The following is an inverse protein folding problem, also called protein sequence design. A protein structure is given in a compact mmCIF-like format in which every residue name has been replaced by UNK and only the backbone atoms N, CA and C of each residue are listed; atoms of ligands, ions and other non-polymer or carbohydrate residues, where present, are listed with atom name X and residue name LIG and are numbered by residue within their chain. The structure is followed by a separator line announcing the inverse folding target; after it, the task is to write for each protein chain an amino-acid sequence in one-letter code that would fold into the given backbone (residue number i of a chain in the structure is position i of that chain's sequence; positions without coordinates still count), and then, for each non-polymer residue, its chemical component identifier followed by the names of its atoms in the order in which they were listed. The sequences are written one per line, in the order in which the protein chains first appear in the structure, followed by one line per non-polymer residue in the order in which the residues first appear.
data_IF_652959697859
#
_entry.id   IF_652959697859
#
_cell.length_a   1.000
_cell.length_b   1.000
_cell.length_c   1.000
_cell.angle_alpha   90.00
_cell.angle_beta   90.00
_cell.angle_gamma   90.00
#
_symmetry.space_group_name_H-M   'P 1'
#
loop_
_entity.id
_entity.type
_entity.pdbx_description
1 polymer ?
#
# COMPACT_ATOMS: atom_id res chain seq x y z
N UNK A 1 6.47 -3.37 -3.97
CA UNK A 1 5.29 -3.62 -3.05
C UNK A 1 6.35 -4.06 -1.77
N UNK A 2 5.95 -3.82 -0.74
CA UNK A 2 6.78 -4.07 0.77
C UNK A 2 5.89 -3.87 1.66
N UNK A 3 6.39 -4.00 2.72
CA UNK A 3 5.62 -4.19 4.30
C UNK A 3 6.42 -3.69 4.93
N UNK A 4 5.67 -2.75 5.92
CA UNK A 4 5.66 -2.16 6.90
C UNK A 4 4.92 -2.12 8.52
N UNK A 5 5.84 -2.31 9.65
CA UNK A 5 5.10 -2.43 10.94
C UNK A 5 4.58 -1.18 11.46
N UNK A 6 3.23 -1.36 11.72
CA UNK A 6 2.35 -0.80 12.41
C UNK A 6 1.71 -1.66 14.05
N UNK A 7 1.77 -0.68 14.73
CA UNK A 7 2.08 -1.26 16.69
C UNK A 7 0.10 -1.24 16.53
N UNK A 8 -0.04 -2.32 17.33
CA UNK A 8 -2.11 -2.58 17.24
C UNK A 8 -1.90 -3.92 18.71
N UNK A 9 -2.37 -3.29 19.56
CA UNK A 9 -2.66 -3.57 21.13
C UNK A 9 -1.27 -3.88 21.59
N UNK A 10 -0.39 -3.33 21.47
CA UNK A 10 0.91 -3.27 21.86
C UNK A 10 1.74 -4.41 21.03
N UNK A 11 1.42 -5.09 19.84
CA UNK A 11 1.94 -6.24 18.83
C UNK A 11 2.09 -6.02 17.82
N UNK A 12 3.19 -5.88 16.82
CA UNK A 12 3.33 -5.64 16.08
C UNK A 12 2.52 -6.51 14.80
N UNK A 13 1.98 -5.42 13.84
CA UNK A 13 0.89 -5.49 12.80
C UNK A 13 1.79 -5.59 11.42
N UNK A 14 1.64 -6.28 10.06
CA UNK A 14 2.16 -5.63 8.58
C UNK A 14 1.08 -4.65 8.02
N UNK A 15 1.38 -3.80 7.34
CA UNK A 15 0.89 -2.82 6.45
C UNK A 15 1.58 -2.89 5.72
N UNK A 16 1.62 -4.01 4.51
CA UNK A 16 1.44 -3.70 3.00
C UNK A 16 1.02 -2.74 2.18
N UNK A 17 2.01 -2.46 1.30
CA UNK A 17 1.95 -1.24 0.87
C UNK A 17 2.54 -1.67 -0.89
N UNK A 18 1.56 -0.85 -2.23
CA UNK A 18 1.98 -1.06 -3.40
C UNK A 18 2.02 0.49 -3.85
N UNK A 19 2.92 0.88 -4.32
CA UNK A 19 3.17 2.24 -5.03
C UNK A 19 3.58 1.67 -6.29
N UNK A 20 3.44 2.81 -7.37
CA UNK A 20 3.37 3.01 -9.38
C UNK A 20 4.72 3.29 -9.31
N UNK A 21 5.52 3.76 -10.42
CA UNK A 21 6.49 4.13 -10.78
C UNK A 21 6.39 5.84 -10.37
N UNK A 22 5.32 6.76 -10.74
CA UNK A 22 5.49 7.95 -10.05
C UNK A 22 4.91 8.14 -8.22
N UNK A 23 5.60 6.42 -7.72
CA UNK A 23 4.76 6.72 -6.08
C UNK A 23 3.82 7.39 -5.64
N UNK A 24 2.19 6.81 -6.93
CA UNK A 24 1.29 6.56 -6.11
C UNK A 24 0.83 5.95 -5.37
N UNK A 25 0.22 5.51 -4.29
CA UNK A 25 -0.08 4.63 -3.90
C UNK A 25 -1.23 3.69 -5.02
N UNK A 26 -0.76 2.56 -5.06
CA UNK A 26 -2.02 1.86 -5.58
C UNK A 26 -2.86 1.01 -4.23
N UNK A 27 -2.39 0.38 -3.54
CA UNK A 27 -3.29 -0.10 -2.25
C UNK A 27 -2.33 -0.15 -1.32
N UNK A 28 -3.05 -0.72 -0.20
CA UNK A 28 -2.36 -1.39 1.16
C UNK A 28 -3.60 -1.95 1.82
N UNK A 29 -3.00 -3.09 2.27
CA UNK A 29 -3.33 -3.65 3.49
C UNK A 29 -2.81 -4.44 4.80
N UNK A 30 -3.31 -4.20 6.33
CA UNK A 30 -3.04 -4.31 7.38
C UNK A 30 -3.67 -5.99 7.61
N UNK A 31 -2.32 -6.73 8.29
CA UNK A 31 -2.22 -7.86 8.61
C UNK A 31 -1.67 -8.27 9.66
N UNK A 32 -1.93 -9.50 10.45
CA UNK A 32 -1.12 -9.66 11.82
C UNK A 32 0.14 -10.26 11.54
N UNK A 33 0.14 -11.02 9.92
CA UNK A 33 1.17 -11.92 9.94
C UNK A 33 1.76 -11.19 8.59
N UNK A 34 3.29 -11.95 8.53
CA UNK A 34 4.05 -11.75 7.11
C UNK A 34 4.34 -12.78 6.70
N UNK A 35 3.17 -13.60 6.42
CA UNK A 35 3.61 -14.50 5.37
C UNK A 35 2.74 -14.72 3.82
N UNK A 36 3.23 -15.56 3.48
CA UNK A 36 2.93 -16.02 1.80
C UNK A 36 1.32 -15.90 1.43
N UNK A 37 0.16 -15.87 2.45
CA UNK A 37 -0.83 -16.14 2.47
C UNK A 37 -1.42 -14.76 2.72
N UNK A 38 -0.61 -13.84 3.55
CA UNK A 38 -1.35 -12.39 3.69
C UNK A 38 -0.47 -11.65 2.01
N UNK A 39 0.97 -11.73 1.68
CA UNK A 39 1.23 -11.02 0.42
C UNK A 39 0.69 -11.57 -0.27
N UNK A 40 0.07 -12.80 -0.44
CA UNK A 40 -1.01 -13.20 -1.73
C UNK A 40 -2.05 -12.60 -1.93
N UNK A 41 -3.02 -12.31 -0.56
CA UNK A 41 -4.02 -11.73 -0.43
C UNK A 41 -3.91 -10.44 -0.50
N UNK A 42 -3.05 -9.84 -0.36
CA UNK A 42 -2.75 -8.51 -0.75
C UNK A 42 -2.89 -7.92 -2.14
N UNK A 43 -1.84 -9.11 -2.66
CA UNK A 43 -1.51 -8.69 -4.33
C UNK A 43 -2.80 -9.06 -5.12
N UNK A 44 -3.45 -10.00 -4.57
CA UNK A 44 -5.01 -10.49 -5.15
C UNK A 44 -6.22 -9.34 -4.93
N UNK A 45 -5.74 -8.57 -4.17
CA UNK A 45 -6.74 -7.68 -3.89
C UNK A 45 -6.24 -6.45 -5.00
N UNK A 46 -4.98 -5.75 -4.79
CA UNK A 46 -4.20 -4.84 -5.50
C UNK A 46 -4.72 -5.05 -7.17
N UNK A 47 -4.60 -5.97 -7.60
CA UNK A 47 -4.86 -6.57 -8.95
C UNK A 47 -6.13 -6.28 -9.25
N UNK A 48 -6.82 -6.94 -8.31
CA UNK A 48 -8.60 -6.82 -8.64
C UNK A 48 -8.82 -5.55 -8.75
N UNK A 49 -8.42 -4.64 -7.81
CA UNK A 49 -8.56 -2.68 -7.55
C UNK A 49 -8.02 -1.92 -8.97
N UNK A 50 -6.65 -2.59 -9.49
CA UNK A 50 -6.31 -1.55 -10.40
C UNK A 50 -5.42 -2.55 -11.63
N UNK A 51 -6.10 -3.25 -12.17
CA UNK A 51 -5.69 -4.08 -13.14
C UNK A 51 -4.15 -5.18 -12.96
N UNK A 52 -3.90 -5.64 -14.33
CA UNK A 52 -2.92 -6.77 -14.12
C UNK A 52 -1.82 -5.64 -14.01
N UNK A 53 -0.68 -5.78 -13.36
CA UNK A 53 0.46 -5.31 -13.55
C UNK A 53 1.58 -6.15 -14.79
N UNK A 54 2.54 -5.40 -15.76
CA UNK A 54 3.35 -5.89 -16.31
C UNK A 54 4.47 -6.36 -15.46
N UNK A 55 5.42 -5.71 -14.61
CA UNK A 55 6.09 -5.72 -13.54
C UNK A 55 6.04 -6.07 -12.22
N UNK A 56 5.83 -6.91 -11.20
CA UNK A 56 5.85 -6.69 -9.41
C UNK A 56 7.42 -6.34 -9.25
N UNK A 57 8.03 -5.19 -8.42
CA UNK A 57 8.68 -4.94 -7.65
C UNK A 57 8.85 -5.30 -6.27
N UNK A 58 9.48 -6.63 -5.67
CA UNK A 58 9.19 -7.25 -4.74
C UNK A 58 10.75 -6.49 -3.75
N UNK A 59 10.51 -6.57 -2.21
CA UNK A 59 12.03 -6.70 -1.34
C UNK A 59 12.63 -8.02 -1.77
N UNK A 60 13.68 -7.95 -0.59
CA UNK A 60 14.28 -9.39 -0.72
C UNK A 60 13.79 -10.39 -0.15
N UNK A 61 12.19 -10.47 0.52
CA UNK A 61 11.15 -11.52 1.04
C UNK A 61 10.56 -12.68 -0.10
N UNK A 62 11.28 -13.55 0.77
CA UNK A 62 10.73 -15.13 0.13
C UNK A 62 9.20 -15.22 0.09
N UNK A 63 8.63 -14.87 1.04
CA UNK A 63 7.08 -14.70 0.92
C UNK A 63 6.33 -13.74 0.24
N UNK A 64 6.91 -12.63 -0.45
CA UNK A 64 6.48 -12.07 -0.76
C UNK A 64 6.72 -12.51 -2.55
N UNK A 65 7.90 -12.96 -2.99
CA UNK A 65 8.30 -13.91 -4.22
C UNK A 65 6.90 -14.98 -3.99
N UNK A 66 7.11 -15.64 -2.98
CA UNK A 66 6.35 -16.73 -3.64
C UNK A 66 4.98 -16.24 -3.87
N UNK A 67 4.24 -15.27 -3.20
CA UNK A 67 3.05 -14.65 -3.04
C UNK A 67 2.86 -14.57 -4.67
N UNK A 68 3.66 -13.21 -5.29
CA UNK A 68 3.47 -13.39 -6.48
C UNK A 68 3.36 -14.49 -7.45
N UNK A 69 3.99 -15.62 -7.68
CA UNK A 69 4.63 -16.38 -8.29
C UNK A 69 3.32 -17.29 -8.30
N UNK A 70 2.27 -17.57 -6.88
CA UNK A 70 1.32 -17.96 -6.80
C UNK A 70 0.44 -17.39 -7.22
N UNK A 71 0.27 -16.12 -7.38
CA UNK A 71 -0.82 -15.47 -8.15
C UNK A 71 -0.83 -15.35 -9.68
N UNK A 72 0.61 -15.13 -10.30
CA UNK A 72 0.91 -15.51 -11.48
C UNK A 72 -0.08 -16.92 -11.79
N UNK A 73 0.62 -18.28 -11.42
CA UNK A 73 0.04 -19.59 -11.53
C UNK A 73 -1.37 -19.54 -11.28
N UNK A 74 -2.20 -19.03 -10.47
CA UNK A 74 -3.53 -19.41 -10.16
C UNK A 74 -4.20 -18.25 -11.02
N UNK A 75 -4.08 -17.61 -12.02
CA UNK A 75 -4.64 -16.73 -12.50
C UNK A 75 -4.36 -16.70 -13.89
N UNK A 76 -3.53 -17.57 -14.14
CA UNK A 76 -2.61 -17.65 -15.76
C UNK A 76 -2.27 -16.69 -15.95
N UNK A 77 -1.54 -16.03 -15.61
CA UNK A 77 -1.01 -14.80 -16.18
C UNK A 77 0.81 -14.73 -16.09
N UNK A 78 1.52 -13.85 -17.09
CA UNK A 78 3.02 -13.70 -16.90
C UNK A 78 2.99 -12.25 -16.65
N UNK A 79 3.52 -12.47 -14.61
CA UNK A 79 4.06 -10.84 -14.30
C UNK A 79 5.52 -10.96 -14.32
N UNK A 80 6.41 -10.22 -14.40
CA UNK A 80 7.91 -9.79 -14.45
C UNK A 80 8.25 -9.43 -13.13
N UNK A 81 8.63 -10.48 -12.02
CA UNK A 81 8.84 -10.39 -10.75
C UNK A 81 10.19 -10.14 -10.45
N UNK A 82 10.81 -8.87 -10.74
CA UNK A 82 11.91 -8.37 -10.14
C UNK A 82 12.40 -7.89 -8.64
N UNK A 83 13.74 -7.97 -8.53
CA UNK A 83 13.99 -7.89 -6.83
C UNK A 83 15.25 -6.11 -7.14
N UNK A 84 14.78 -5.20 -7.12
CA UNK A 84 15.87 -4.34 -7.30
C UNK A 84 16.23 -2.99 -6.20
N UNK A 85 17.14 -3.43 -5.27
CA UNK A 85 16.91 -2.45 -4.07
C UNK A 85 16.58 -0.92 -4.15
N UNK A 86 17.08 -0.34 -5.45
CA UNK A 86 17.27 1.18 -6.04
C UNK A 86 15.31 1.22 -6.35
N UNK A 87 14.61 0.27 -6.76
CA UNK A 87 13.18 0.69 -7.09
C UNK A 87 12.59 0.79 -5.90
N UNK A 88 12.73 -0.60 -4.76
CA UNK A 88 12.16 -0.11 -3.31
C UNK A 88 11.94 0.80 -2.62
N UNK A 89 13.38 1.57 -2.80
CA UNK A 89 13.23 3.09 -2.21
C UNK A 89 11.99 3.72 -2.35
N UNK A 90 11.35 3.86 -3.39
CA UNK A 90 10.10 4.72 -3.54
C UNK A 90 9.02 4.20 -2.51
N UNK A 91 8.69 3.01 -2.39
CA UNK A 91 7.66 1.94 -1.69
C UNK A 91 8.40 2.72 0.36
N UNK A 92 9.63 2.44 0.14
CA UNK A 92 10.15 2.70 1.28
C UNK A 92 10.05 4.19 1.50
N UNK A 93 10.11 4.96 0.69
CA UNK A 93 10.31 6.51 0.96
C UNK A 93 8.42 6.75 1.32
N UNK A 94 7.43 6.14 0.71
CA UNK A 94 6.32 5.84 0.64
C UNK A 94 6.02 5.52 2.35
N UNK A 95 6.71 4.41 2.71
CA UNK A 95 6.30 4.22 4.24
C UNK A 95 6.45 5.43 5.49
N UNK A 96 7.48 6.49 4.91
CA UNK A 96 7.73 7.86 5.72
C UNK A 96 6.66 8.51 6.78
N UNK A 97 5.95 8.46 5.60
CA UNK A 97 4.92 9.64 5.72
C UNK A 97 3.29 8.50 6.83
N UNK A 98 3.49 7.01 6.28
CA UNK A 98 2.59 6.93 7.55
C UNK A 98 2.81 6.40 8.66
N UNK A 99 4.16 6.14 8.63
CA UNK A 99 4.98 6.30 10.37
C UNK A 99 5.03 7.62 10.63
N UNK A 100 5.23 8.50 10.00
CA UNK A 100 5.19 9.43 11.08
C UNK A 100 3.86 9.76 11.37
N UNK A 101 2.85 9.58 11.23
CA UNK A 101 1.66 9.73 11.87
C UNK A 101 1.16 8.55 12.90
N UNK A 102 1.75 7.30 12.33
CA UNK A 102 1.05 6.65 13.25
C UNK A 102 2.21 6.45 14.46
N UNK A 103 3.43 6.93 14.71
CA UNK A 103 4.25 6.97 15.95
C UNK A 103 3.75 7.65 16.78
N UNK A 104 3.30 8.94 16.42
CA UNK A 104 2.57 10.03 17.54
C UNK A 104 1.52 9.27 17.96
N UNK A 105 0.52 8.74 17.58
CA UNK A 105 -0.92 7.95 18.02
C UNK A 105 -0.42 6.72 19.08
N UNK A 106 0.96 6.37 19.60
CA UNK A 106 1.57 5.93 20.39
C UNK A 106 1.01 4.22 20.34
N UNK A 107 0.51 4.05 18.95
CA UNK A 107 -0.04 2.65 18.38
C UNK A 107 -1.70 2.53 18.60
N UNK A 108 -2.15 1.51 18.19
CA UNK A 108 -3.80 1.27 18.31
C UNK A 108 -4.15 0.49 18.87
N UNK A 109 -5.54 0.77 19.33
CA UNK A 109 -5.99 -0.27 20.73
C UNK A 109 -7.35 -1.77 20.15
N UNK A 110 -7.05 -1.29 18.83
CA UNK A 110 -8.10 -2.44 18.01
C UNK A 110 -7.76 -2.08 16.70
N UNK A 111 -7.79 -4.07 16.24
CA UNK A 111 -7.72 -3.73 14.74
C UNK A 111 -8.25 -3.37 14.16
N UNK A 112 -9.54 -3.10 14.28
CA UNK A 112 -10.74 -3.13 13.52
C UNK A 112 -10.41 -1.10 12.95
N UNK A 113 -10.34 -0.09 14.17
CA UNK A 113 -9.87 0.58 14.71
C UNK A 113 -8.32 1.31 13.80
N UNK A 114 -7.53 0.23 13.55
CA UNK A 114 -6.33 0.46 12.79
C UNK A 114 -6.51 0.57 11.63
N UNK A 115 -7.09 -0.14 10.83
CA UNK A 115 -7.83 -0.50 9.78
C UNK A 115 -8.75 0.96 9.65
N UNK A 116 -9.75 1.00 10.14
CA UNK A 116 -10.76 2.19 9.58
C UNK A 116 -9.70 3.60 9.77
N UNK A 117 -8.51 4.00 10.76
CA UNK A 117 -7.95 4.94 10.61
C UNK A 117 -7.05 4.84 9.40
N UNK A 118 -6.63 3.68 9.32
CA UNK A 118 -5.23 3.74 8.29
C UNK A 118 -6.18 4.28 6.76
N UNK A 119 -7.24 3.42 6.43
CA UNK A 119 -7.66 3.89 5.05
C UNK A 119 -8.24 5.34 5.12
N UNK A 120 -8.37 6.25 6.07
CA UNK A 120 -8.92 7.86 6.31
C UNK A 120 -7.26 8.96 5.89
N UNK A 121 -6.40 7.60 7.17
CA UNK A 121 -4.83 8.41 6.55
C UNK A 121 -4.75 8.45 5.17
N UNK A 122 -4.69 6.94 4.13
CA UNK A 122 -4.07 6.98 3.06
C UNK A 122 -5.07 7.90 1.89
N UNK A 123 -6.02 7.90 2.64
CA UNK A 123 -7.32 8.71 1.71
C UNK A 123 -6.46 9.69 1.28
N UNK A 124 -6.26 10.67 2.43
CA UNK A 124 -5.83 12.52 2.63
C UNK A 124 -4.51 11.87 2.22
N UNK A 125 -3.84 11.20 2.28
CA UNK A 125 -2.26 11.23 1.37
C UNK A 125 -2.76 11.01 -0.31
N UNK A 126 -3.69 10.15 -0.53
CA UNK A 126 -3.13 10.28 -2.10
C UNK A 126 -4.31 11.26 -2.72
N UNK A 127 -5.30 12.07 -1.97
CA UNK A 127 -5.72 13.28 -2.62
C UNK A 127 -4.52 14.41 -2.25
N UNK A 128 -3.60 14.08 -1.31
CA UNK A 128 -2.57 15.08 -1.31
C UNK A 128 -1.51 15.00 -2.63
N UNK A 129 -1.41 13.90 -2.80
CA UNK A 129 -0.33 13.50 -3.84
C UNK A 129 -1.19 13.94 -5.28
N UNK A 130 -2.32 13.68 -5.54
CA UNK A 130 -3.11 13.57 -6.78
C UNK A 130 -3.23 15.68 -6.73
N UNK A 131 -3.46 16.34 -6.00
CA UNK A 131 -2.85 17.90 -6.00
C UNK A 131 -1.40 18.16 -6.38
N UNK A 132 -0.29 17.42 -5.82
CA UNK A 132 0.54 18.01 -6.54
C UNK A 132 1.07 17.52 -7.93
N UNK A 133 0.63 16.25 -8.31
CA UNK A 133 0.69 16.31 -9.80
C UNK A 133 -0.40 16.18 -10.88
N UNK A 134 -1.35 17.13 -10.63
CA UNK A 134 -2.55 17.25 -11.43
C UNK A 134 -2.82 18.44 -11.75
N UNK A 135 -2.04 19.72 -12.44
CA UNK A 135 -2.95 21.00 -12.35
C UNK A 135 -4.09 21.20 -11.80
N UNK A 136 -4.89 20.84 -12.75
CA UNK A 136 -6.22 20.85 -12.36
C UNK A 136 -7.08 20.32 -10.86
N UNK A 137 -6.27 19.84 -10.05
CA UNK A 137 -6.70 19.89 -8.78
C UNK A 137 -6.10 20.72 -7.71
N UNK A 138 -4.38 21.38 -8.85
CA UNK A 138 -3.62 22.30 -7.10
C UNK A 138 -4.55 22.75 -6.91
N UNK A 139 -5.93 23.64 -7.21
CA UNK A 139 -6.36 24.83 -6.59
C UNK A 139 -7.71 24.44 -5.63
N UNK A 140 -7.33 23.42 -5.92
CA UNK A 140 -9.01 22.24 -5.50
C UNK A 140 -8.57 22.33 -3.52
N UNK A 141 -9.14 22.72 -3.11
CA UNK A 141 -8.76 22.31 -1.57
C UNK A 141 -8.72 20.26 -1.40
N UNK A 142 -8.41 19.98 -0.19
CA UNK A 142 -9.02 18.50 -0.01
C UNK A 142 -10.23 18.13 0.14
N UNK A 143 -11.29 18.96 0.79
CA UNK A 143 -12.45 18.59 0.78
C UNK A 143 -13.09 18.84 -0.47
N UNK A 144 -12.88 19.79 -1.62
CA UNK A 144 -13.59 19.61 -2.69
C UNK A 144 -13.20 18.39 -3.59
N UNK A 145 -11.42 18.29 -3.33
CA UNK A 145 -11.30 16.81 -3.98
C UNK A 145 -12.06 15.49 -3.58
N UNK A 146 -11.57 15.81 -1.80
CA UNK A 146 -12.88 14.37 -1.41
C UNK A 146 -14.40 14.49 -2.01
N UNK A 147 -15.01 15.50 -1.94
CA UNK A 147 -16.14 15.27 -2.75
C UNK A 147 -16.40 14.91 -3.67
N UNK A 148 -15.93 15.36 -4.67
CA UNK A 148 -15.43 14.87 -6.49
C UNK A 148 -15.26 13.07 -6.39
N UNK A 149 -15.16 12.64 -4.92
CA UNK A 149 -15.10 10.92 -5.46
C UNK A 149 -16.72 10.59 -4.98
N UNK A 150 -17.33 11.01 -4.48
CA UNK A 150 -18.27 10.39 -3.51
C UNK A 150 -19.26 11.19 -5.19
N UNK A 151 -19.52 11.75 -5.90
CA UNK A 151 -20.52 11.92 -6.97
C UNK A 151 -20.81 10.84 -7.66
#
# INVERSE_FOLDING_TARGET
MDETYIKVKGQWYYLYRAVDKAGQTIDFLLTKHRDTKAAKRFLSKAIRANGLPETITIDGSAANKAAAEAVCQERDVTIEIRRTKYLNNRVEQDHRGIKRITRSMLGFKSFRSAQSTLIGIELVYQLRKTSQANPETRDKTLFEQFCSLAG
#
